data_IF_683968211097
#
_entry.id   IF_683968211097
#
_cell.length_a   1.000
_cell.length_b   1.000
_cell.length_c   1.000
_cell.angle_alpha   90.00
_cell.angle_beta   90.00
_cell.angle_gamma   90.00
#
_symmetry.space_group_name_H-M   'P 1'
#
loop_
_entity.id
_entity.type
_entity.pdbx_description
1 polymer ?
#
# COMPACT_ATOMS: atom_id res chain seq x y z
N UNK A 1 16.91 10.19 15.15
CA UNK A 1 16.57 9.32 14.39
C UNK A 1 16.95 9.05 13.06
N UNK A 2 17.29 7.43 12.42
CA UNK A 2 17.75 7.09 11.33
C UNK A 2 16.47 6.70 10.98
N UNK A 3 16.37 7.61 9.26
CA UNK A 3 15.50 7.06 8.30
C UNK A 3 15.87 6.18 7.46
N UNK A 4 15.25 4.88 7.18
CA UNK A 4 15.70 4.02 6.86
C UNK A 4 15.09 3.82 5.57
N UNK A 5 13.59 4.39 5.05
CA UNK A 5 13.09 4.10 3.87
C UNK A 5 12.14 5.17 3.99
N UNK A 6 11.42 5.77 2.58
CA UNK A 6 10.50 6.63 2.28
C UNK A 6 10.13 6.34 1.12
N UNK A 7 8.62 6.00 1.14
CA UNK A 7 7.65 5.96 -0.11
C UNK A 7 7.19 7.68 -0.26
N UNK A 8 7.65 8.09 -1.03
CA UNK A 8 6.72 10.01 -1.51
C UNK A 8 5.18 9.41 -1.89
N UNK A 9 4.36 8.91 -1.24
CA UNK A 9 2.90 9.00 -1.53
C UNK A 9 2.19 9.09 -0.30
N UNK A 10 1.23 10.22 -0.77
CA UNK A 10 0.51 10.58 0.55
C UNK A 10 -1.16 9.68 0.45
N UNK A 11 -0.24 8.51 1.27
CA UNK A 11 -1.15 7.10 1.20
C UNK A 11 -2.37 7.35 2.59
N UNK A 12 -3.17 5.71 2.69
CA UNK A 12 -3.43 5.35 3.69
C UNK A 12 -2.70 3.71 3.18
N UNK A 13 -2.14 3.20 4.33
CA UNK A 13 -1.47 1.67 4.47
C UNK A 13 -1.65 0.51 5.18
N UNK A 14 -1.89 -0.27 5.29
CA UNK A 14 -1.70 -1.64 5.75
C UNK A 14 -0.04 -2.69 5.47
N UNK A 15 0.35 -2.96 6.70
CA UNK A 15 1.43 -3.93 6.74
C UNK A 15 0.58 -5.13 6.26
N UNK A 16 1.60 -6.15 5.55
CA UNK A 16 1.37 -7.65 5.65
C UNK A 16 1.50 -8.26 7.36
N UNK A 17 0.87 -9.00 7.19
CA UNK A 17 0.28 -9.92 8.41
C UNK A 17 1.41 -11.31 8.81
N UNK A 18 2.06 -11.21 10.12
CA UNK A 18 2.97 -12.34 10.32
C UNK A 18 4.28 -11.73 10.50
N UNK A 19 5.29 -12.71 10.67
CA UNK A 19 6.65 -12.76 10.83
C UNK A 19 7.67 -13.03 9.92
N UNK A 20 6.74 -12.83 8.33
CA UNK A 20 7.92 -12.48 6.96
C UNK A 20 8.32 -11.42 6.25
N UNK A 21 8.70 -11.61 5.67
CA UNK A 21 9.39 -10.28 4.93
C UNK A 21 8.39 -9.20 5.08
N UNK A 22 8.35 -8.21 5.37
CA UNK A 22 7.57 -7.10 5.54
C UNK A 22 6.91 -6.49 4.43
N UNK A 23 5.91 -6.67 4.21
CA UNK A 23 5.48 -6.19 2.66
C UNK A 23 4.52 -5.08 3.51
N UNK A 24 4.33 -3.84 2.63
CA UNK A 24 3.33 -2.69 2.71
C UNK A 24 2.51 -2.43 1.39
N UNK A 25 1.17 -2.13 1.97
CA UNK A 25 0.31 -1.84 0.57
C UNK A 25 -0.15 -0.35 0.78
N UNK A 26 -0.28 0.12 -0.04
CA UNK A 26 -0.73 1.54 0.09
C UNK A 26 -1.72 1.71 -0.62
N UNK A 27 -3.05 3.00 -0.49
CA UNK A 27 -3.75 3.41 -1.29
C UNK A 27 -3.84 4.62 -1.31
N UNK A 28 -4.24 5.40 -2.48
CA UNK A 28 -4.03 6.74 -2.92
C UNK A 28 -5.18 7.29 -1.80
N UNK A 29 -4.51 8.35 -0.85
CA UNK A 29 -5.49 8.81 0.13
C UNK A 29 -6.96 9.76 0.14
N UNK A 30 -8.02 9.52 0.28
CA UNK A 30 -9.64 10.05 0.44
C UNK A 30 -8.71 11.62 0.98
N UNK A 31 -9.36 12.63 -0.16
CA UNK A 31 -9.27 14.07 0.60
C UNK A 31 -7.93 14.79 0.66
N UNK A 32 -7.07 13.85 0.31
CA UNK A 32 -5.75 14.28 -0.03
C UNK A 32 -5.43 14.90 -1.41
N UNK A 33 -4.80 15.61 -1.89
CA UNK A 33 -4.20 16.23 -3.87
C UNK A 33 -2.49 16.11 -3.46
N UNK A 34 -2.29 15.39 -4.35
CA UNK A 34 -1.33 14.70 -4.38
C UNK A 34 -0.16 15.99 -5.36
N UNK A 35 1.40 16.33 -5.30
CA UNK A 35 1.99 17.67 -5.51
C UNK A 35 1.56 17.65 -7.45
N UNK A 36 1.30 16.71 -7.85
CA UNK A 36 0.93 16.84 -9.37
C UNK A 36 -0.85 16.91 -9.72
N UNK A 37 -1.47 17.21 -8.69
CA UNK A 37 -3.05 17.02 -8.66
C UNK A 37 -3.51 15.88 -9.55
N UNK A 38 -3.02 14.46 -9.62
CA UNK A 38 -3.46 13.64 -10.35
C UNK A 38 -5.15 12.87 -9.90
N UNK A 39 -5.68 12.86 -10.72
CA UNK A 39 -7.13 11.88 -10.76
C UNK A 39 -6.54 10.71 -9.96
N UNK A 40 -5.78 9.69 -10.20
CA UNK A 40 -5.92 8.89 -10.54
C UNK A 40 -5.41 7.94 -8.86
N UNK A 41 -6.53 7.13 -8.67
CA UNK A 41 -6.40 6.66 -7.66
C UNK A 41 -5.58 5.11 -7.43
N UNK A 42 -4.71 4.64 -6.43
CA UNK A 42 -4.00 3.35 -7.09
C UNK A 42 -3.83 2.47 -5.63
N UNK A 43 -3.95 1.68 -5.99
CA UNK A 43 -3.75 0.57 -4.70
C UNK A 43 -2.11 0.00 -5.00
N UNK A 44 -0.95 0.49 -4.58
CA UNK A 44 0.60 -0.36 -4.51
C UNK A 44 0.83 -1.05 -3.46
N UNK A 45 1.36 -2.00 -3.86
CA UNK A 45 2.65 -3.26 -3.29
C UNK A 45 3.82 -2.71 -3.12
N UNK A 46 4.15 -2.73 -2.16
CA UNK A 46 5.85 -2.43 -1.80
C UNK A 46 6.71 -3.54 -0.94
N UNK A 47 8.07 -3.64 -1.29
CA UNK A 47 8.93 -4.32 -0.44
C UNK A 47 9.66 -3.45 -0.27
N UNK A 48 10.01 -2.89 1.21
CA UNK A 48 10.94 -1.90 1.52
C UNK A 48 12.77 -2.95 1.48
N UNK A 49 12.89 -3.82 0.90
CA UNK A 49 14.17 -4.47 0.90
C UNK A 49 15.15 -3.67 2.21
N UNK A 50 14.55 -4.13 3.73
CA UNK A 50 15.51 -3.56 4.82
C UNK A 50 16.42 -4.05 4.64
N UNK A 51 17.05 -5.41 3.98
CA UNK A 51 17.92 -6.25 4.11
C UNK A 51 19.11 -5.68 2.94
N UNK A 52 18.81 -4.51 2.55
CA UNK A 52 19.66 -4.14 0.94
C UNK A 52 19.66 -2.95 1.24
N UNK A 53 21.31 -2.79 1.91
CA UNK A 53 21.95 -1.62 2.51
C UNK A 53 22.00 -0.64 1.08
N UNK A 54 22.03 -1.29 -0.39
CA UNK A 54 23.09 -0.69 -0.99
C UNK A 54 21.67 -0.20 -2.34
N UNK A 55 20.32 -0.74 -1.80
CA UNK A 55 19.22 -0.08 -2.74
C UNK A 55 19.63 1.16 -2.35
N UNK A 56 19.35 1.90 -3.12
CA UNK A 56 18.92 4.09 -3.67
C UNK A 56 18.01 3.88 -2.56
N UNK A 57 17.46 5.17 -2.29
CA UNK A 57 16.41 6.00 -1.22
C UNK A 57 14.87 5.36 -1.79
N UNK A 58 15.02 5.68 -3.69
CA UNK A 58 14.02 5.77 -4.55
C UNK A 58 13.11 3.85 -4.60
N UNK A 59 11.91 3.68 -4.10
CA UNK A 59 11.44 2.78 -3.93
C UNK A 59 10.40 2.76 -4.92
N UNK A 60 10.20 1.50 -5.85
CA UNK A 60 9.46 1.26 -6.57
C UNK A 60 8.52 0.03 -6.51
N UNK A 61 6.77 0.35 -6.57
CA UNK A 61 6.26 -1.10 -5.98
C UNK A 61 6.06 -1.55 -6.85
N UNK A 62 6.05 -2.84 -6.26
CA UNK A 62 6.34 -4.19 -6.45
C UNK A 62 5.16 -4.34 -7.37
N UNK A 63 3.66 -4.34 -7.18
CA UNK A 63 2.81 -4.44 -7.94
C UNK A 63 1.72 -2.98 -8.00
N UNK A 64 1.12 -2.02 -9.23
CA UNK A 64 0.42 -1.50 -8.91
C UNK A 64 -1.11 -1.25 -9.94
N UNK A 65 -2.05 -1.42 -8.89
CA UNK A 65 -3.43 -1.63 -9.75
C UNK A 65 -4.15 -0.19 -9.20
N UNK A 66 -4.86 0.36 -10.55
CA UNK A 66 -5.43 1.46 -10.51
C UNK A 66 -6.83 0.80 -10.12
N UNK A 67 -7.59 2.14 -9.30
CA UNK A 67 -9.01 2.03 -8.67
C UNK A 67 -10.22 3.07 -8.91
N UNK A 68 -11.36 2.92 -8.97
CA UNK A 68 -11.95 3.66 -9.68
C UNK A 68 -12.33 5.02 -8.56
N UNK A 69 -12.06 5.19 -7.12
CA UNK A 69 -12.05 5.52 -5.65
C UNK A 69 -10.63 6.07 -5.03
N UNK A 70 -10.70 6.84 -4.28
CA UNK A 70 -9.46 6.79 -3.11
C UNK A 70 -9.95 6.11 -1.87
N UNK A 71 -9.11 5.59 -1.33
CA UNK A 71 -9.11 5.55 0.06
C UNK A 71 -9.05 5.99 1.71
N UNK A 72 -10.39 5.45 2.25
CA UNK A 72 -10.14 6.11 3.30
C UNK A 72 -9.45 4.89 4.61
N UNK A 73 -9.51 4.14 4.25
CA UNK A 73 -8.71 2.96 5.35
C UNK A 73 -8.77 1.99 3.90
N UNK A 74 -7.30 0.83 4.74
CA UNK A 74 -6.92 -0.14 4.32
C UNK A 74 -6.57 -1.09 5.47
N UNK A 75 -6.99 -2.34 5.28
CA UNK A 75 -6.61 -3.70 6.04
C UNK A 75 -6.15 -4.57 5.62
N UNK A 76 -4.93 -5.56 6.13
CA UNK A 76 -4.26 -6.35 5.74
C UNK A 76 -5.19 -7.86 6.25
N UNK A 77 -6.08 -8.32 6.12
CA UNK A 77 -6.17 -9.95 7.08
C UNK A 77 -5.13 -10.88 6.62
N UNK A 78 -5.07 -12.18 7.62
CA UNK A 78 -4.32 -13.04 7.88
C UNK A 78 -4.21 -13.96 6.99
N UNK A 79 -3.18 -14.81 6.38
CA UNK A 79 -3.22 -15.85 5.71
C UNK A 79 -4.05 -17.04 5.98
N UNK A 80 -4.80 -17.25 5.00
CA UNK A 80 -5.28 -18.75 4.85
C UNK A 80 -5.32 -19.82 3.69
N UNK A 81 -5.94 -21.26 3.83
CA UNK A 81 -5.31 -22.11 3.00
C UNK A 81 -5.77 -21.29 1.39
N UNK A 82 -6.52 -20.55 1.09
CA UNK A 82 -7.17 -20.74 -0.16
C UNK A 82 -6.41 -19.08 -0.30
N UNK A 83 -6.18 -18.04 0.31
CA UNK A 83 -5.36 -16.49 0.60
C UNK A 83 -4.07 -16.97 1.24
N UNK A 84 -2.80 -17.65 0.88
CA UNK A 84 -1.81 -17.87 1.32
C UNK A 84 -1.12 -16.39 1.70
N UNK A 85 -1.09 -15.59 1.53
CA UNK A 85 -0.73 -13.82 1.56
C UNK A 85 -1.66 -13.28 2.78
N UNK A 86 -2.80 -13.40 2.69
CA UNK A 86 -3.99 -13.13 3.08
C UNK A 86 -5.06 -12.11 2.21
N UNK A 87 -5.68 -11.32 2.67
CA UNK A 87 -7.16 -10.34 1.45
C UNK A 87 -6.32 -9.11 2.30
N UNK A 88 -6.52 -8.23 1.18
CA UNK A 88 -6.50 -6.73 1.04
C UNK A 88 -8.04 -6.48 1.19
N UNK A 89 -7.71 -5.56 1.94
CA UNK A 89 -9.78 -4.88 2.20
C UNK A 89 -9.55 -3.46 2.14
N UNK A 90 -10.24 -2.47 1.37
CA UNK A 90 -9.73 -0.73 1.40
C UNK A 90 -11.44 -0.55 1.05
N UNK A 91 -11.54 0.50 2.07
CA UNK A 91 -12.52 1.12 2.01
C UNK A 91 -12.36 2.60 1.27
N UNK A 92 -13.58 2.59 0.32
CA UNK A 92 -13.28 3.44 -0.72
C UNK A 92 -14.08 4.67 -0.61
N UNK A 93 -13.83 5.94 -0.99
CA UNK A 93 -14.44 7.32 -0.75
C UNK A 93 -16.04 7.32 -1.41
N UNK A 94 -16.29 6.43 -2.45
CA UNK A 94 -17.42 6.24 -2.88
C UNK A 94 -18.52 5.37 -2.23
N UNK A 95 -18.07 4.91 -0.80
CA UNK A 95 -18.98 4.01 -0.01
C UNK A 95 -18.73 2.65 -0.16
N UNK A 96 -17.79 2.34 -1.15
CA UNK A 96 -17.90 0.47 -1.35
C UNK A 96 -16.71 0.04 -0.25
N UNK A 97 -16.86 -0.81 -0.31
CA UNK A 97 -15.40 -2.11 -0.04
C UNK A 97 -15.16 -3.13 -0.62
N UNK A 98 -13.74 -2.90 -1.34
CA UNK A 98 -13.43 -3.53 -2.48
C UNK A 98 -12.02 -4.89 -1.49
N UNK A 99 -11.70 -6.04 -2.28
CA UNK A 99 -10.76 -7.16 -1.48
C UNK A 99 -10.50 -6.95 -2.74
N UNK A 100 -8.93 -7.60 -2.43
CA UNK A 100 -7.60 -7.95 -3.16
C UNK A 100 -7.09 -9.18 -2.14
#
# INVERSE_FOLDING_TARGET
MVRLREVPRTATFAWSPGSGKPLLVTGTRAGAVDADFSDESKLELWDLSLDDQLQGLELQPLASITTESRFYDIAWGSADSDHPKGIIAGALENGSLELW
#
